data_IF_837460359775
#
_entry.id   IF_837460359775
#
_cell.length_a   1.000
_cell.length_b   1.000
_cell.length_c   1.000
_cell.angle_alpha   90.00
_cell.angle_beta   90.00
_cell.angle_gamma   90.00
#
_symmetry.space_group_name_H-M   'P 1'
#
loop_
_entity.id
_entity.type
_entity.pdbx_description
1 polymer ?
#
# COMPACT_ATOMS: atom_id res chain seq x y z
N UNK A 1 -58.06 2.50 24.15
CA UNK A 1 -57.37 3.60 24.41
C UNK A 1 -56.05 2.58 24.59
N UNK A 2 -55.21 1.79 24.38
CA UNK A 2 -53.82 1.77 24.47
C UNK A 2 -52.79 2.45 24.45
N UNK A 3 -52.49 2.81 26.09
CA UNK A 3 -51.51 4.25 25.85
C UNK A 3 -50.03 3.87 25.40
N UNK A 4 -49.74 3.89 24.50
CA UNK A 4 -47.82 3.36 24.08
C UNK A 4 -47.08 4.42 25.10
N UNK A 5 -46.73 3.15 26.02
CA UNK A 5 -45.16 4.04 26.94
C UNK A 5 -44.41 4.19 26.40
N UNK A 6 -44.04 5.16 26.62
CA UNK A 6 -42.62 6.20 25.99
C UNK A 6 -41.61 5.33 26.13
N UNK A 7 -40.57 5.09 25.25
CA UNK A 7 -39.53 3.76 25.75
C UNK A 7 -38.37 4.50 26.35
N UNK A 8 -38.03 4.12 27.66
CA UNK A 8 -36.71 4.95 28.39
C UNK A 8 -35.25 4.88 27.72
N UNK A 9 -34.90 5.81 28.46
CA UNK A 9 -33.40 6.13 27.80
C UNK A 9 -32.53 5.16 27.31
N UNK A 10 -32.24 3.62 28.52
CA UNK A 10 -31.64 2.73 28.43
C UNK A 10 -32.17 1.83 27.24
N UNK A 11 -33.55 1.76 26.93
CA UNK A 11 -34.33 0.35 25.85
C UNK A 11 -33.91 1.35 24.55
N UNK A 12 -33.47 2.65 24.73
CA UNK A 12 -33.34 3.28 23.03
C UNK A 12 -31.32 3.31 23.00
N UNK A 13 -30.61 2.80 24.17
CA UNK A 13 -28.78 2.21 23.82
C UNK A 13 -29.26 0.71 23.54
N UNK A 14 -29.76 0.44 24.29
CA UNK A 14 -29.95 -1.24 23.93
C UNK A 14 -30.36 -1.69 22.44
N UNK A 15 -31.28 -0.61 21.94
CA UNK A 15 -31.63 -1.00 20.51
C UNK A 15 -30.46 -0.35 19.33
N UNK A 16 -30.22 0.68 20.05
CA UNK A 16 -29.03 1.25 19.09
C UNK A 16 -27.73 0.41 19.35
N UNK A 17 -27.16 -0.37 20.17
CA UNK A 17 -26.43 -1.38 20.56
C UNK A 17 -26.50 -2.65 19.53
N UNK A 18 -27.95 -3.59 19.23
CA UNK A 18 -28.65 -3.99 19.07
C UNK A 18 -28.43 -4.44 17.39
N UNK A 19 -28.70 -2.63 16.76
CA UNK A 19 -28.80 -2.15 15.56
C UNK A 19 -27.17 -1.57 15.29
N UNK A 20 -26.10 -1.72 16.03
CA UNK A 20 -24.82 -1.51 15.77
C UNK A 20 -23.87 -2.83 15.58
N UNK A 21 -24.66 -4.08 16.32
CA UNK A 21 -23.65 -5.00 16.20
C UNK A 21 -24.31 -5.93 14.98
N UNK A 22 -25.45 -5.48 14.60
CA UNK A 22 -26.20 -6.22 12.99
C UNK A 22 -25.46 -5.56 12.03
N UNK A 23 -25.42 -4.40 11.51
CA UNK A 23 -24.73 -3.42 10.76
C UNK A 23 -22.90 -4.54 11.18
N UNK A 24 -22.53 -4.37 11.98
CA UNK A 24 -21.12 -5.13 12.19
C UNK A 24 -20.83 -6.22 11.74
N UNK A 25 -22.33 -7.06 12.33
CA UNK A 25 -22.06 -8.57 11.38
C UNK A 25 -22.72 -8.54 9.60
N UNK A 26 -22.98 -7.16 9.19
CA UNK A 26 -23.33 -7.53 7.86
C UNK A 26 -22.13 -6.79 7.49
N UNK A 27 -21.13 -6.09 7.98
CA UNK A 27 -20.15 -5.31 7.32
C UNK A 27 -19.01 -6.84 7.12
N UNK A 28 -19.22 -7.48 8.88
CA UNK A 28 -18.09 -8.67 7.97
C UNK A 28 -18.73 -9.59 7.48
N UNK A 29 -19.48 -9.69 6.90
CA UNK A 29 -20.42 -10.80 6.35
C UNK A 29 -19.08 -10.84 4.80
N UNK A 30 -18.69 -12.42 4.39
CA UNK A 30 -17.58 -12.23 3.51
C UNK A 30 -17.92 -11.68 1.90
N UNK A 31 -18.85 -11.82 1.49
CA UNK A 31 -19.81 -11.51 0.11
C UNK A 31 -19.51 -9.87 0.32
N UNK A 32 -20.02 -9.39 1.87
CA UNK A 32 -20.01 -8.03 1.51
C UNK A 32 -18.50 -7.20 1.47
N UNK A 33 -17.40 -8.03 2.37
CA UNK A 33 -16.11 -7.50 1.91
C UNK A 33 -15.51 -7.95 0.63
N UNK A 34 -16.11 -8.89 -0.15
CA UNK A 34 -15.84 -9.43 -1.51
C UNK A 34 -16.10 -8.07 -2.29
N UNK A 35 -17.51 -7.69 -2.30
CA UNK A 35 -17.87 -6.92 -3.01
C UNK A 35 -17.05 -5.16 -2.65
N UNK A 36 -17.22 -4.82 -1.48
CA UNK A 36 -16.37 -3.99 -1.06
C UNK A 36 -14.79 -4.04 -1.47
N UNK A 37 -13.97 -4.92 -1.41
CA UNK A 37 -12.77 -4.90 -2.23
C UNK A 37 -12.68 -5.02 -4.36
N UNK A 38 -14.13 -5.72 -4.19
CA UNK A 38 -13.67 -5.49 -5.76
C UNK A 38 -14.25 -4.02 -6.24
N UNK A 39 -15.12 -3.32 -5.63
CA UNK A 39 -15.38 -2.21 -5.89
C UNK A 39 -14.32 -0.74 -5.94
N UNK A 40 -13.39 -1.49 -4.77
CA UNK A 40 -12.34 -0.63 -4.87
C UNK A 40 -11.40 -1.01 -5.79
N UNK A 41 -11.15 -1.97 -6.18
CA UNK A 41 -10.20 -2.74 -7.45
C UNK A 41 -10.26 -2.14 -8.78
N UNK A 42 -12.00 -1.83 -8.97
CA UNK A 42 -12.32 -1.23 -9.86
C UNK A 42 -12.15 0.27 -9.85
N UNK A 43 -12.50 0.81 -9.80
CA UNK A 43 -12.10 2.26 -8.77
C UNK A 43 -10.68 2.56 -8.71
N UNK A 44 -10.10 1.72 -8.53
CA UNK A 44 -8.43 1.93 -8.98
C UNK A 44 -7.95 1.88 -10.17
N UNK A 45 -8.35 0.68 -10.69
CA UNK A 45 -8.18 0.33 -12.25
C UNK A 45 -8.67 1.44 -12.73
N UNK A 46 -10.22 2.33 -13.08
CA UNK A 46 -10.40 3.45 -13.60
C UNK A 46 -9.64 4.57 -13.56
N UNK A 47 -8.73 5.05 -12.11
CA UNK A 47 -8.13 5.75 -12.31
C UNK A 47 -7.05 5.74 -12.81
N UNK A 48 -6.47 4.57 -13.14
CA UNK A 48 -4.95 4.62 -13.37
C UNK A 48 -5.27 4.77 -14.60
N UNK A 49 -6.38 4.07 -15.32
CA UNK A 49 -6.65 3.94 -16.75
C UNK A 49 -6.99 5.22 -17.30
N UNK A 50 -7.53 5.99 -16.31
CA UNK A 50 -7.78 7.60 -16.88
C UNK A 50 -6.68 7.88 -16.76
N UNK A 51 -5.87 7.94 -15.50
CA UNK A 51 -4.24 8.61 -15.53
C UNK A 51 -3.76 8.47 -16.95
N UNK A 52 -3.54 7.26 -17.39
CA UNK A 52 -2.96 6.78 -18.54
C UNK A 52 -3.54 7.28 -19.42
N UNK A 53 -4.49 7.44 -19.75
CA UNK A 53 -5.28 7.82 -21.11
C UNK A 53 -5.20 9.26 -21.04
N UNK A 54 -5.03 9.84 -19.74
CA UNK A 54 -5.09 11.59 -19.49
C UNK A 54 -3.29 11.70 -20.10
N UNK A 55 -2.18 10.92 -19.53
CA UNK A 55 -0.53 10.96 -19.84
C UNK A 55 -0.65 10.93 -21.47
N UNK A 56 -1.35 9.87 -21.92
CA UNK A 56 -1.26 9.19 -23.19
C UNK A 56 -1.94 10.66 -24.32
N UNK A 57 -2.75 11.23 -24.07
CA UNK A 57 -3.59 12.55 -24.74
C UNK A 57 -2.42 13.84 -24.99
N UNK A 58 -1.75 13.91 -23.84
CA UNK A 58 -1.00 15.13 -23.20
C UNK A 58 0.45 14.62 -24.05
N UNK A 59 1.40 13.36 -24.26
CA UNK A 59 2.33 13.61 -24.77
C UNK A 59 1.94 13.52 -26.32
N UNK A 60 0.99 12.94 -26.77
CA UNK A 60 0.34 13.01 -28.09
C UNK A 60 0.14 14.11 -28.95
N UNK A 61 -0.49 15.12 -28.07
CA UNK A 61 -0.65 16.64 -28.35
C UNK A 61 0.57 17.29 -28.80
N UNK A 62 1.52 16.84 -27.75
CA UNK A 62 2.68 17.77 -27.53
C UNK A 62 3.85 16.87 -28.85
N UNK A 63 3.63 15.59 -29.16
CA UNK A 63 4.37 15.11 -30.07
C UNK A 63 3.62 15.61 -31.66
N UNK A 64 2.24 15.53 -31.22
CA UNK A 64 1.71 16.54 -32.80
C UNK A 64 1.71 17.71 -33.50
N UNK A 65 1.86 18.74 -31.92
CA UNK A 65 2.21 20.51 -32.51
C UNK A 65 3.66 20.37 -32.83
N UNK A 66 4.57 19.37 -32.60
CA UNK A 66 5.86 19.67 -33.28
C UNK A 66 6.07 18.95 -34.45
N UNK A 67 5.22 17.94 -34.61
CA UNK A 67 5.47 17.06 -36.07
C UNK A 67 4.46 17.21 -37.20
N UNK A 68 3.20 18.26 -36.81
CA UNK A 68 2.50 18.58 -37.81
C UNK A 68 2.58 20.03 -38.58
N UNK A 69 4.09 20.93 -37.51
CA UNK A 69 4.39 22.19 -38.04
C UNK A 69 4.57 22.21 -39.65
N UNK A 70 3.39 23.24 -40.16
CA UNK A 70 3.91 23.21 -41.48
C UNK A 70 2.60 22.15 -42.19
N UNK A 71 2.06 21.48 -41.44
CA UNK A 71 0.93 20.68 -42.54
C UNK A 71 -0.26 21.20 -42.56
N UNK A 72 -1.24 20.94 -43.55
CA UNK A 72 -2.51 21.69 -43.67
C UNK A 72 -3.68 20.74 -42.71
N UNK A 73 -4.24 21.38 -41.93
CA UNK A 73 -5.25 20.53 -40.94
C UNK A 73 -5.65 19.00 -41.60
N UNK A 74 -6.09 17.98 -41.14
CA UNK A 74 -5.89 17.02 -41.85
C UNK A 74 -5.53 16.59 -43.04
N UNK A 75 -4.89 17.06 -42.92
CA UNK A 75 -4.01 16.12 -44.43
C UNK A 75 -3.30 15.13 -43.41
N UNK A 76 -2.93 14.17 -44.50
CA UNK A 76 -2.18 12.73 -43.78
C UNK A 76 -0.98 12.93 -42.87
N UNK A 77 0.03 13.90 -43.77
CA UNK A 77 1.18 14.07 -42.48
C UNK A 77 0.68 14.45 -41.18
N UNK A 78 -0.63 15.45 -40.92
CA UNK A 78 -1.54 16.03 -40.12
C UNK A 78 -1.79 14.68 -38.51
N UNK A 79 -2.23 14.15 -39.39
CA UNK A 79 -3.07 12.53 -39.11
C UNK A 79 -2.03 11.36 -38.60
N UNK A 80 -0.83 11.37 -39.53
CA UNK A 80 0.50 10.62 -39.17
C UNK A 80 1.01 11.41 -37.42
N UNK A 81 0.98 12.67 -37.76
CA UNK A 81 1.64 13.15 -36.55
C UNK A 81 0.95 12.97 -34.86
N UNK A 82 -0.29 12.36 -35.29
CA UNK A 82 -1.12 12.38 -34.11
C UNK A 82 -1.16 10.94 -33.28
N UNK A 83 -0.78 9.99 -34.73
CA UNK A 83 -0.59 8.39 -34.63
C UNK A 83 0.82 7.95 -34.31
N UNK A 84 2.01 8.65 -34.31
CA UNK A 84 2.86 8.22 -34.27
C UNK A 84 3.33 8.14 -32.51
N UNK A 85 2.90 9.43 -32.11
CA UNK A 85 3.43 8.68 -30.49
C UNK A 85 2.22 7.86 -29.59
N UNK A 86 1.26 7.58 -29.89
CA UNK A 86 0.17 6.76 -29.52
C UNK A 86 0.73 5.25 -30.17
N UNK A 87 1.14 5.02 -31.26
CA UNK A 87 1.73 3.80 -31.62
C UNK A 87 3.07 3.41 -30.51
N UNK A 88 3.75 4.06 -30.34
CA UNK A 88 5.33 4.03 -29.87
C UNK A 88 4.85 3.26 -28.17
N UNK A 89 4.11 4.13 -27.83
CA UNK A 89 3.45 4.04 -26.53
C UNK A 89 2.74 3.00 -26.00
N UNK A 90 1.20 2.29 -27.03
CA UNK A 90 0.88 1.63 -27.08
C UNK A 90 2.05 -0.01 -26.78
N UNK A 91 3.11 0.23 -27.99
CA UNK A 91 4.16 -0.88 -27.61
C UNK A 91 4.71 -0.87 -26.34
N UNK A 92 5.23 -0.22 -26.20
CA UNK A 92 5.86 0.29 -24.25
C UNK A 92 4.88 -0.31 -24.00
N UNK A 93 3.22 0.00 -23.52
CA UNK A 93 2.89 -0.58 -22.10
C UNK A 93 2.48 -1.99 -22.59
N UNK A 94 2.16 -2.41 -23.81
CA UNK A 94 2.06 -3.89 -24.35
C UNK A 94 3.41 -4.50 -23.91
N UNK A 95 4.36 -4.32 -24.17
CA UNK A 95 5.44 -4.53 -23.82
C UNK A 95 5.62 -4.75 -22.04
N UNK A 96 5.45 -3.47 -21.09
CA UNK A 96 5.09 -4.23 -20.06
C UNK A 96 3.94 -4.77 -19.28
N UNK A 97 2.78 -5.16 -19.91
CA UNK A 97 2.14 -5.97 -19.64
C UNK A 97 2.36 -7.25 -19.86
N UNK A 98 3.56 -7.51 -21.32
CA UNK A 98 3.60 -8.89 -21.15
C UNK A 98 4.64 -9.39 -20.24
N UNK A 99 5.45 -8.54 -19.85
CA UNK A 99 6.49 -8.64 -18.93
C UNK A 99 6.41 -8.82 -17.57
N UNK A 100 4.87 -8.34 -17.31
CA UNK A 100 4.02 -8.83 -15.89
C UNK A 100 3.46 -10.35 -16.28
N UNK A 101 3.27 -10.35 -17.72
CA UNK A 101 2.29 -11.64 -17.65
C UNK A 101 3.51 -12.62 -17.27
N UNK A 102 4.38 -12.49 -17.77
CA UNK A 102 5.56 -13.77 -18.04
C UNK A 102 6.23 -13.60 -16.51
N UNK A 103 5.90 -12.74 -16.02
CA UNK A 103 6.60 -12.56 -14.16
C UNK A 103 5.21 -13.38 -13.34
N UNK A 104 4.36 -13.62 -14.03
CA UNK A 104 3.73 -14.43 -12.98
C UNK A 104 3.58 -16.04 -13.45
N UNK A 105 3.84 -16.13 -14.58
CA UNK A 105 4.21 -17.81 -14.91
C UNK A 105 5.95 -17.80 -14.23
N UNK A 106 6.33 -17.14 -13.36
CA UNK A 106 7.83 -17.57 -12.94
C UNK A 106 9.01 -17.08 -14.46
N UNK A 107 8.30 -16.92 -15.57
CA UNK A 107 9.88 -16.82 -16.98
C UNK A 107 10.30 -15.05 -16.68
N UNK A 108 11.43 -15.53 -16.55
CA UNK A 108 12.14 -14.54 -16.92
C UNK A 108 12.19 -14.05 -18.25
N UNK A 109 11.71 -12.72 -18.43
CA UNK A 109 11.98 -11.62 -19.49
C UNK A 109 13.40 -11.73 -19.97
N UNK A 110 13.74 -12.02 -21.21
CA UNK A 110 15.33 -12.03 -21.81
C UNK A 110 15.60 -10.26 -21.50
N UNK A 111 16.89 -10.38 -22.08
CA UNK A 111 17.53 -8.98 -21.37
C UNK A 111 17.05 -8.23 -23.03
N UNK A 112 16.92 -8.65 -24.47
CA UNK A 112 16.27 -7.98 -25.23
C UNK A 112 14.71 -7.21 -25.11
N UNK A 113 13.96 -7.53 -24.14
CA UNK A 113 12.25 -7.12 -23.75
C UNK A 113 13.06 -6.03 -22.90
N UNK A 114 13.81 -6.13 -22.15
CA UNK A 114 14.30 -4.78 -21.38
C UNK A 114 15.04 -3.66 -22.26
N UNK A 115 16.05 -4.08 -23.32
CA UNK A 115 16.34 -3.29 -23.75
C UNK A 115 14.97 -2.69 -25.04
N UNK A 116 14.11 -3.32 -25.32
CA UNK A 116 12.77 -2.70 -25.91
C UNK A 116 12.50 -1.61 -25.24
N UNK A 117 11.64 -1.86 -23.55
CA UNK A 117 11.01 -0.91 -22.85
C UNK A 117 11.91 -0.18 -22.79
N UNK A 118 13.17 0.32 -22.48
CA UNK A 118 14.47 1.46 -22.74
C UNK A 118 14.50 1.92 -23.64
N UNK A 119 14.40 0.89 -25.20
CA UNK A 119 14.56 2.04 -26.47
C UNK A 119 13.08 2.86 -26.84
N UNK A 120 11.83 1.78 -25.83
CA UNK A 120 10.47 2.74 -26.48
C UNK A 120 10.54 4.13 -25.34
N UNK A 121 10.79 4.06 -24.37
CA UNK A 121 10.47 4.58 -23.33
C UNK A 121 11.86 5.97 -23.60
N UNK A 122 12.89 5.90 -24.22
CA UNK A 122 13.88 6.77 -24.39
C UNK A 122 13.31 7.36 -25.90
N UNK A 123 12.18 6.83 -26.95
CA UNK A 123 11.70 7.26 -27.86
C UNK A 123 11.02 8.35 -27.53
N UNK A 124 10.24 8.09 -26.74
CA UNK A 124 9.03 8.85 -25.89
C UNK A 124 9.48 9.92 -25.00
N UNK A 125 10.41 9.77 -24.64
CA UNK A 125 11.13 10.61 -23.44
C UNK A 125 12.10 11.97 -24.37
N UNK A 126 12.05 11.53 -25.39
CA UNK A 126 13.27 12.19 -26.77
C UNK A 126 11.88 13.11 -27.64
N UNK A 127 11.30 12.44 -28.00
CA UNK A 127 10.41 13.00 -28.71
C UNK A 127 9.42 14.11 -27.98
N UNK A 128 9.39 14.22 -26.83
CA UNK A 128 8.42 15.38 -25.92
C UNK A 128 9.74 16.23 -25.43
N UNK A 129 10.61 15.95 -25.40
CA UNK A 129 11.81 16.96 -25.03
C UNK A 129 12.47 17.14 -25.79
N UNK A 130 12.36 17.40 -27.21
CA UNK A 130 13.55 17.82 -28.33
C UNK A 130 13.32 19.15 -28.32
N UNK A 131 12.01 19.82 -28.69
CA UNK A 131 11.92 21.38 -28.78
C UNK A 131 12.35 22.08 -27.67
N UNK A 132 12.38 21.95 -26.26
CA UNK A 132 12.80 22.09 -25.08
C UNK A 132 13.97 22.25 -24.96
N UNK A 133 15.09 21.02 -25.48
CA UNK A 133 16.76 20.62 -25.55
C UNK A 133 17.22 21.58 -26.32
N UNK A 134 16.16 21.96 -27.55
CA UNK A 134 16.82 22.86 -28.71
C UNK A 134 16.70 23.95 -28.39
N UNK A 135 15.74 24.44 -27.43
CA UNK A 135 15.69 26.07 -26.79
C UNK A 135 16.39 26.05 -25.43
N UNK A 136 16.94 25.03 -25.17
CA UNK A 136 17.75 25.34 -23.81
C UNK A 136 17.27 25.71 -22.95
N UNK A 137 15.66 25.82 -22.66
CA UNK A 137 14.66 25.64 -21.34
C UNK A 137 14.73 24.72 -20.57
N UNK A 138 15.64 24.54 -19.19
CA UNK A 138 15.52 23.67 -18.65
C UNK A 138 13.72 23.30 -18.05
N UNK A 139 13.16 24.40 -18.02
CA UNK A 139 11.97 24.15 -16.93
C UNK A 139 10.88 23.47 -18.07
N UNK A 140 10.81 23.96 -19.93
CA UNK A 140 10.25 23.37 -20.61
C UNK A 140 10.88 21.66 -20.60
N UNK A 141 12.04 21.60 -20.36
CA UNK A 141 12.53 19.83 -20.12
C UNK A 141 11.69 19.43 -18.87
N UNK A 142 11.89 19.66 -18.21
CA UNK A 142 11.37 19.53 -16.56
C UNK A 142 9.64 19.02 -17.31
N UNK A 143 9.16 20.23 -17.51
CA UNK A 143 7.72 20.10 -17.70
C UNK A 143 6.94 19.19 -18.75
N UNK A 144 7.97 18.88 -19.94
CA UNK A 144 7.48 17.60 -20.52
C UNK A 144 8.35 16.66 -20.60
N UNK A 145 8.85 16.18 -19.47
CA UNK A 145 9.27 15.20 -18.83
C UNK A 145 9.05 13.95 -18.18
N UNK A 146 7.76 15.26 -17.04
CA UNK A 146 6.95 14.54 -16.28
C UNK A 146 6.03 13.25 -16.54
N UNK A 147 5.51 13.82 -17.93
CA UNK A 147 4.15 12.88 -18.48
C UNK A 147 4.52 11.43 -18.53
N UNK A 148 5.08 11.60 -19.72
CA UNK A 148 6.27 9.89 -19.82
C UNK A 148 6.96 9.25 -18.83
N UNK A 149 7.41 10.07 -17.87
CA UNK A 149 8.12 9.22 -16.38
C UNK A 149 6.88 8.89 -15.69
N UNK A 150 5.83 9.55 -15.27
CA UNK A 150 4.60 9.47 -14.97
C UNK A 150 3.71 8.33 -15.48
N UNK A 151 3.80 8.40 -16.57
CA UNK A 151 3.01 7.00 -17.39
C UNK A 151 3.58 6.09 -17.21
N UNK A 152 4.68 5.95 -17.11
CA UNK A 152 6.11 4.73 -16.94
C UNK A 152 5.91 4.03 -15.95
N UNK A 153 5.76 4.70 -14.81
CA UNK A 153 6.33 4.63 -13.16
C UNK A 153 4.82 3.78 -13.09
N UNK A 154 3.59 4.75 -13.47
CA UNK A 154 2.06 3.86 -13.32
C UNK A 154 1.95 2.44 -13.93
N UNK A 155 2.29 2.41 -14.83
CA UNK A 155 2.42 1.66 -15.87
C UNK A 155 2.88 0.32 -15.46
N UNK A 156 4.27 0.36 -14.87
CA UNK A 156 5.33 -1.04 -13.85
C UNK A 156 4.50 -0.67 -12.44
N UNK A 157 3.95 -0.06 -11.78
CA UNK A 157 2.84 0.53 -10.39
C UNK A 157 1.83 -0.10 -10.46
N UNK A 158 1.11 -0.32 -11.93
CA UNK A 158 -0.26 -1.10 -11.34
C UNK A 158 -0.15 -2.12 -11.84
N UNK A 159 0.64 -2.97 -12.40
CA UNK A 159 1.09 -4.29 -12.36
C UNK A 159 1.17 -4.91 -11.32
N UNK A 160 2.09 -4.43 -10.28
CA UNK A 160 2.34 -5.05 -8.97
C UNK A 160 0.64 -4.64 -7.93
N UNK A 161 0.01 -3.70 -8.27
CA UNK A 161 -0.68 -3.04 -7.70
C UNK A 161 -2.20 -4.25 -7.77
N UNK A 162 -2.20 -4.48 -8.95
CA UNK A 162 -3.01 -5.51 -9.39
C UNK A 162 -3.43 -6.64 -8.91
N UNK A 163 -1.80 -7.19 -8.55
CA UNK A 163 -1.15 -8.54 -7.93
C UNK A 163 -1.37 -8.68 -6.65
N UNK A 164 -1.19 -7.67 -5.72
CA UNK A 164 -1.54 -7.58 -4.59
C UNK A 164 -2.71 -7.28 -4.09
N UNK A 165 -3.13 -6.63 -5.17
CA UNK A 165 -5.23 -6.49 -4.41
C UNK A 165 -5.21 -7.82 -5.10
N UNK A 166 -5.41 -8.80 -5.91
CA UNK A 166 -5.49 -10.54 -6.53
C UNK A 166 -5.50 -10.44 -4.84
N UNK A 167 -4.32 -11.06 -4.76
CA UNK A 167 -3.59 -11.78 -3.50
C UNK A 167 -4.42 -11.50 -2.18
N UNK A 168 -4.70 -10.39 -2.06
CA UNK A 168 -5.36 -9.49 -0.57
C UNK A 168 -6.69 -10.27 -0.86
N UNK A 169 -7.57 -10.13 -1.98
CA UNK A 169 -8.88 -10.77 -2.00
C UNK A 169 -9.14 -12.67 -1.88
N UNK A 170 -8.12 -13.33 -2.60
CA UNK A 170 -7.69 -14.29 -2.51
C UNK A 170 -7.61 -15.23 -1.05
N UNK A 171 -6.66 -14.03 -0.18
CA UNK A 171 -6.51 -13.98 1.26
C UNK A 171 -7.94 -14.02 2.39
N UNK A 172 -8.40 -12.84 1.83
CA UNK A 172 -9.72 -12.18 2.81
C UNK A 172 -10.71 -13.85 2.53
N UNK A 173 -10.68 -14.55 1.15
CA UNK A 173 -11.49 -15.39 0.78
C UNK A 173 -11.45 -17.15 1.46
N UNK A 174 -9.68 -17.00 1.46
CA UNK A 174 -9.56 -18.42 2.53
C UNK A 174 -9.53 -17.79 3.52
N UNK A 175 -9.59 -17.02 4.54
CA UNK A 175 -9.77 -16.20 5.82
C UNK A 175 -11.45 -16.81 5.89
N UNK A 176 -11.92 -16.02 5.04
CA UNK A 176 -14.15 -16.54 5.62
C UNK A 176 -14.01 -17.54 5.33
N UNK A 177 -13.71 -19.02 4.32
CA UNK A 177 -14.00 -19.68 4.36
C UNK A 177 -13.63 -21.08 5.72
N UNK A 178 -12.17 -20.64 5.81
CA UNK A 178 -11.68 -21.50 7.14
C UNK A 178 -12.17 -20.96 8.67
N UNK A 179 -13.13 -19.70 8.43
CA UNK A 179 -13.77 -19.37 9.31
C UNK A 179 -15.43 -20.10 9.28
N UNK A 180 -15.81 -19.71 8.31
CA UNK A 180 -17.40 -20.90 8.33
C UNK A 180 -17.68 -21.97 8.56
N UNK A 181 -16.24 -22.70 8.61
CA UNK A 181 -15.70 -24.38 8.89
C UNK A 181 -15.54 -24.49 10.21
N UNK A 182 -15.07 -23.50 10.95
CA UNK A 182 -14.57 -23.45 11.92
C UNK A 182 -15.89 -23.63 13.34
N UNK A 183 -16.96 -22.81 12.84
CA UNK A 183 -18.35 -22.54 12.95
C UNK A 183 -18.92 -23.67 12.94
N UNK A 184 -18.49 -24.67 13.52
CA UNK A 184 -19.55 -25.81 13.58
C UNK A 184 -21.18 -25.89 14.01
N UNK A 185 -21.72 -25.97 12.67
CA UNK A 185 -23.12 -26.04 12.60
C UNK A 185 -24.02 -26.46 14.42
N UNK A 186 -23.66 -27.36 14.73
CA UNK A 186 -24.17 -27.92 16.26
C UNK A 186 -23.27 -27.03 17.25
N UNK A 187 -22.20 -26.15 17.56
CA UNK A 187 -21.64 -24.79 18.10
C UNK A 187 -22.36 -23.94 18.00
N UNK A 188 -23.64 -23.35 18.09
CA UNK A 188 -24.39 -22.58 18.79
C UNK A 188 -24.10 -22.50 19.90
N UNK A 189 -23.28 -21.53 20.54
CA UNK A 189 -23.29 -21.34 21.93
C UNK A 189 -25.09 -20.85 22.63
N UNK A 190 -26.02 -22.19 22.70
CA UNK A 190 -27.07 -21.47 22.94
C UNK A 190 -26.93 -20.91 24.62
N UNK A 191 -26.66 -19.46 24.23
CA UNK A 191 -26.54 -18.46 25.56
C UNK A 191 -28.30 -19.04 26.29
N UNK A 192 -27.27 -19.79 27.10
CA UNK A 192 -28.57 -20.31 28.20
C UNK A 192 -28.79 -18.86 28.79
N UNK A 193 -30.07 -18.22 28.84
CA UNK A 193 -30.01 -17.14 29.32
C UNK A 193 -30.23 -17.08 31.11
N UNK A 194 -29.44 -17.34 31.63
CA UNK A 194 -28.99 -17.31 33.37
C UNK A 194 -29.77 -16.29 33.68
N UNK A 195 -31.31 -16.79 34.20
CA UNK A 195 -32.14 -15.90 34.88
C UNK A 195 -31.29 -15.14 35.61
N UNK A 196 -30.22 -15.65 36.22
CA UNK A 196 -29.05 -15.08 37.58
C UNK A 196 -29.03 -13.26 37.25
N UNK A 197 -28.48 -13.64 35.97
CA UNK A 197 -28.11 -12.47 35.63
C UNK A 197 -28.49 -11.22 35.10
N UNK A 198 -30.27 -11.75 35.00
CA UNK A 198 -31.31 -10.40 34.87
C UNK A 198 -31.56 -9.65 36.42
N UNK A 199 -31.37 -9.99 36.93
CA UNK A 199 -31.45 -9.85 38.24
C UNK A 199 -30.75 -8.62 39.14
N UNK A 200 -29.26 -9.13 38.91
CA UNK A 200 -28.03 -8.24 38.67
C UNK A 200 -28.12 -6.95 38.43
N UNK A 201 -28.88 -6.68 37.37
CA UNK A 201 -28.76 -5.40 36.61
C UNK A 201 -29.93 -4.66 36.59
N UNK A 202 -30.77 -4.86 37.30
CA UNK A 202 -31.92 -4.37 37.91
C UNK A 202 -31.59 -3.63 39.30
N UNK A 203 -30.50 -3.92 40.02
CA UNK A 203 -30.64 -3.20 41.44
C UNK A 203 -29.77 -2.30 41.20
N UNK A 204 -28.60 -1.59 40.36
CA UNK A 204 -27.71 -0.88 40.65
C UNK A 204 -28.13 0.45 39.26
N UNK A 205 -29.63 0.72 38.97
CA UNK A 205 -30.53 1.49 38.55
C UNK A 205 -31.19 2.35 39.05
N UNK A 206 -30.71 2.43 40.58
CA UNK A 206 -31.30 2.79 41.61
C UNK A 206 -30.80 4.02 42.25
N UNK A 207 -29.44 4.69 42.21
CA UNK A 207 -28.89 5.60 43.05
C UNK A 207 -28.02 6.67 42.01
N UNK A 208 -28.67 7.52 41.50
CA UNK A 208 -28.20 8.74 41.17
C UNK A 208 -29.26 9.34 40.57
N UNK A 209 -29.95 10.06 40.94
CA UNK A 209 -30.42 11.69 40.23
C UNK A 209 -29.48 12.66 40.86
N UNK A 210 -28.75 13.31 39.62
CA UNK A 210 -29.48 14.98 39.96
C UNK A 210 -29.71 15.79 39.14
N UNK A 211 -30.72 17.22 39.32
CA UNK A 211 -30.41 18.23 39.03
C UNK A 211 -31.10 18.64 37.21
N UNK A 212 -31.97 18.86 37.19
CA UNK A 212 -32.05 19.52 36.00
C UNK A 212 -31.40 21.02 35.54
N UNK A 213 -31.58 21.12 33.51
CA UNK A 213 -30.39 22.30 33.77
C UNK A 213 -31.46 23.75 33.38
N UNK A 214 -30.83 24.92 34.17
CA UNK A 214 -31.34 26.18 33.71
C UNK A 214 -31.19 26.64 32.58
N UNK A 215 -32.17 27.29 31.86
CA UNK A 215 -32.56 28.22 31.05
C UNK A 215 -31.52 29.29 30.54
N UNK A 216 -31.04 29.35 29.33
CA UNK A 216 -30.20 31.23 28.93
C UNK A 216 -30.15 30.40 27.48
N UNK A 217 -30.65 30.42 26.28
CA UNK A 217 -31.02 31.75 26.18
C UNK A 217 -30.50 33.11 25.44
N UNK A 218 -29.82 32.76 24.08
CA UNK A 218 -28.81 33.68 23.78
C UNK A 218 -29.46 33.52 22.23
N UNK A 219 -30.42 34.35 21.47
CA UNK A 219 -30.59 35.26 20.42
C UNK A 219 -29.19 36.12 20.46
N UNK A 220 -28.50 36.03 19.01
CA UNK A 220 -28.24 37.40 18.59
C UNK A 220 -27.27 36.77 17.14
N UNK A 221 -28.55 37.58 16.30
CA UNK A 221 -27.72 37.81 15.57
C UNK A 221 -26.58 38.11 14.61
N UNK A 222 -25.56 38.01 14.12
CA UNK A 222 -24.84 39.01 13.19
C UNK A 222 -24.44 38.46 11.85
N UNK A 223 -24.82 39.00 10.21
CA UNK A 223 -24.47 38.69 9.03
C UNK A 223 -23.48 39.69 8.85
N UNK A 224 -22.29 39.59 8.26
CA UNK A 224 -21.20 40.45 7.76
C UNK A 224 -20.19 39.18 6.86
N UNK A 225 -20.58 39.30 5.27
CA UNK A 225 -20.58 40.12 4.15
C UNK A 225 -18.70 39.17 3.59
N UNK A 226 -19.53 39.03 2.85
CA UNK A 226 -18.07 38.70 1.59
C UNK A 226 -17.05 39.87 1.27
N UNK A 227 -15.60 39.53 0.60
CA UNK A 227 -15.12 40.38 0.40
C UNK A 227 -14.88 40.36 -1.22
N UNK A 228 -14.98 41.75 -2.27
CA UNK A 228 -15.33 41.76 -3.54
C UNK A 228 -14.28 41.23 -4.40
N UNK A 229 -14.24 40.94 -5.66
CA UNK A 229 -13.47 41.09 -6.73
C UNK A 229 -12.76 41.91 -6.75
N UNK A 230 -11.68 41.96 -7.22
CA UNK A 230 -10.44 42.90 -7.70
C UNK A 230 -10.06 42.24 -9.26
N UNK A 231 -10.52 43.52 -10.46
CA UNK A 231 -10.39 43.93 -11.66
C UNK A 231 -9.05 44.91 -11.23
N UNK A 232 -8.48 44.77 -12.35
CA UNK A 232 -6.73 45.75 -13.14
C UNK A 232 -6.21 44.71 -12.99
N UNK A 233 -5.52 44.38 -14.23
CA UNK A 233 -5.08 45.55 -15.26
C UNK A 233 -4.20 45.47 -16.07
N UNK A 234 -4.83 45.37 -17.59
CA UNK A 234 -3.64 45.04 -18.45
C UNK A 234 -2.24 45.75 -18.42
N UNK A 235 -1.43 45.07 -18.34
CA UNK A 235 0.22 45.53 -18.83
C UNK A 235 0.92 44.83 -20.02
N UNK A 236 1.22 45.49 -21.42
CA UNK A 236 1.72 45.17 -22.06
C UNK A 236 3.57 45.31 -22.33
N UNK A 237 4.38 44.51 -22.67
CA UNK A 237 5.57 44.63 -22.25
C UNK A 237 7.04 45.60 -22.93
N UNK A 238 7.91 45.97 -22.40
CA UNK A 238 8.86 46.52 -23.03
C UNK A 238 9.96 45.21 -23.38
N UNK A 239 10.48 45.81 -24.41
CA UNK A 239 11.08 44.77 -25.38
C UNK A 239 13.02 44.93 -25.12
N UNK A 240 13.26 44.32 -25.74
CA UNK A 240 15.07 43.88 -25.28
C UNK A 240 16.18 44.80 -24.97
N UNK A 241 16.79 44.76 -23.76
CA UNK A 241 18.22 44.97 -23.83
C UNK A 241 19.31 43.94 -24.24
N UNK A 242 19.72 44.94 -25.14
CA UNK A 242 21.69 43.93 -25.76
C UNK A 242 22.23 44.32 -24.53
N UNK A 243 23.13 42.84 -23.89
CA UNK A 243 24.66 43.50 -23.26
C UNK A 243 25.51 41.95 -23.17
N UNK A 244 26.42 41.87 -24.08
CA UNK A 244 27.89 41.49 -23.79
C UNK A 244 28.25 40.72 -23.10
N UNK A 245 28.76 39.77 -24.11
CA UNK A 245 30.14 38.99 -23.52
C UNK A 245 30.89 39.39 -22.45
N UNK A 246 31.45 38.12 -21.87
CA UNK A 246 32.12 38.61 -20.52
C UNK A 246 32.84 36.68 -20.54
N UNK A 247 33.45 36.62 -21.62
CA UNK A 247 34.96 35.65 -21.29
C UNK A 247 35.68 35.63 -19.89
N UNK A 248 35.30 34.03 -19.02
CA UNK A 248 35.76 34.66 -18.17
C UNK A 248 36.27 33.15 -17.27
N UNK A 249 37.60 32.19 -17.80
CA UNK A 249 38.28 31.37 -17.81
C UNK A 249 38.74 31.48 -15.93
N UNK A 250 38.73 29.85 -15.64
CA UNK A 250 39.41 29.34 -14.90
C UNK A 250 39.56 29.20 -13.25
N UNK A 251 40.34 28.67 -12.44
CA UNK A 251 39.40 27.04 -11.78
C UNK A 251 39.98 27.61 -10.00
N UNK A 252 39.15 27.05 -9.15
CA UNK A 252 39.27 26.41 -8.20
C UNK A 252 39.02 25.62 -7.06
N UNK A 253 38.88 23.95 -7.44
CA UNK A 253 39.28 23.13 -5.89
C UNK A 253 38.01 23.41 -5.12
N UNK A 254 37.63 22.25 -4.64
CA UNK A 254 36.99 21.36 -3.95
C UNK A 254 37.05 20.17 -3.70
N UNK A 255 37.94 19.52 -4.01
CA UNK A 255 37.96 17.84 -3.06
C UNK A 255 38.54 18.62 -1.49
N UNK A 256 37.85 17.25 -0.86
CA UNK A 256 37.69 16.61 0.19
C UNK A 256 36.58 17.29 1.27
N UNK A 257 35.35 16.25 1.27
CA UNK A 257 34.59 16.84 2.64
C UNK A 257 33.31 15.59 2.41
N UNK A 258 33.70 14.19 2.32
CA UNK A 258 32.15 13.53 2.73
C UNK A 258 32.99 11.88 2.71
N UNK A 259 33.70 11.88 4.12
CA UNK A 259 33.80 10.30 4.34
C UNK A 259 34.22 9.90 5.61
N UNK A 260 33.42 10.39 6.46
CA UNK A 260 32.59 10.18 7.95
C UNK A 260 31.55 10.29 8.59
N UNK A 261 30.49 9.59 7.94
CA UNK A 261 29.51 9.08 8.09
C UNK A 261 28.48 7.86 7.67
N UNK A 262 29.41 7.49 7.01
CA UNK A 262 29.45 6.21 6.82
C UNK A 262 29.70 4.94 7.66
N UNK A 263 30.44 4.88 8.82
CA UNK A 263 30.95 4.33 9.46
C UNK A 263 30.23 3.63 10.89
N UNK A 264 29.14 4.82 11.11
CA UNK A 264 28.28 4.23 12.56
C UNK A 264 26.88 4.05 12.11
N UNK A 265 26.88 3.45 11.18
CA UNK A 265 25.36 2.93 10.60
C UNK A 265 25.19 1.08 10.70
N UNK A 266 26.72 0.41 10.64
CA UNK A 266 26.65 -0.85 10.26
C UNK A 266 26.49 -1.71 11.38
N UNK A 267 26.34 -1.33 12.42
CA UNK A 267 26.59 -2.34 13.79
C UNK A 267 24.71 -2.83 14.40
N UNK A 268 23.64 -2.07 13.77
CA UNK A 268 22.43 -2.28 14.50
C UNK A 268 21.79 -2.83 13.32
N UNK A 269 22.15 -4.78 14.00
CA UNK A 269 20.68 -5.72 13.63
C UNK A 269 19.40 -5.35 13.33
N UNK A 270 18.61 -5.97 12.36
CA UNK A 270 17.51 -5.35 12.27
C UNK A 270 16.44 -5.60 13.36
N UNK A 271 15.84 -4.59 14.33
CA UNK A 271 15.11 -4.99 15.30
C UNK A 271 13.95 -5.88 15.15
N UNK A 272 14.07 -6.98 16.18
CA UNK A 272 13.28 -8.05 16.18
C UNK A 272 12.15 -8.77 17.21
N UNK A 273 12.26 -7.40 17.97
CA UNK A 273 11.55 -7.36 19.51
C UNK A 273 10.01 -7.81 19.31
N UNK A 274 9.38 -7.10 18.13
CA UNK A 274 7.97 -7.55 18.20
C UNK A 274 8.01 -9.18 17.46
N UNK A 275 9.02 -9.81 17.11
CA UNK A 275 8.81 -11.11 16.56
C UNK A 275 8.79 -11.62 17.73
N UNK A 276 9.54 -11.73 19.05
CA UNK A 276 9.68 -12.65 19.66
C UNK A 276 8.48 -13.53 20.14
N UNK A 277 7.62 -12.66 20.35
CA UNK A 277 6.96 -13.79 21.05
C UNK A 277 5.77 -14.56 20.14
N UNK A 278 5.27 -13.95 18.64
CA UNK A 278 4.76 -14.70 17.52
C UNK A 278 5.84 -15.93 17.28
N UNK A 279 7.48 -15.81 17.45
CA UNK A 279 8.63 -16.09 16.74
C UNK A 279 8.19 -17.72 17.72
N UNK A 280 8.58 -17.47 18.94
CA UNK A 280 8.17 -18.61 20.05
C UNK A 280 7.15 -19.55 19.91
N UNK A 281 5.60 -18.69 19.63
CA UNK A 281 4.28 -19.87 19.14
C UNK A 281 4.91 -20.46 18.23
N UNK A 282 5.38 -20.36 16.80
CA UNK A 282 5.60 -20.78 15.60
C UNK A 282 6.72 -22.38 16.22
N UNK A 283 7.60 -21.52 16.94
CA UNK A 283 8.84 -22.84 17.37
C UNK A 283 7.94 -24.03 18.05
N UNK A 284 7.30 -24.07 18.69
CA UNK A 284 6.57 -24.44 19.77
C UNK A 284 5.58 -25.60 19.09
N UNK A 285 4.45 -24.78 17.75
CA UNK A 285 4.03 -25.35 16.95
C UNK A 285 4.86 -26.63 16.21
N UNK A 286 5.87 -25.77 15.13
CA UNK A 286 6.95 -26.63 14.59
C UNK A 286 7.62 -28.26 15.52
N UNK A 287 7.86 -27.80 16.90
CA UNK A 287 8.34 -29.04 17.66
C UNK A 287 7.12 -29.54 18.05
N UNK A 288 5.92 -29.59 18.47
CA UNK A 288 4.71 -30.11 18.17
C UNK A 288 4.21 -31.14 17.02
N UNK A 289 5.05 -30.46 15.61
CA UNK A 289 4.65 -30.85 14.66
C UNK A 289 5.57 -32.15 14.25
N UNK A 290 6.42 -31.89 15.33
CA UNK A 290 8.13 -33.13 14.84
C UNK A 290 9.31 -32.48 13.83
N UNK A 291 8.69 -31.35 13.55
CA UNK A 291 9.35 -30.15 12.54
C UNK A 291 10.62 -29.36 13.11
N UNK A 292 11.75 -29.21 12.37
CA UNK A 292 12.60 -28.92 12.59
C UNK A 292 12.29 -27.26 12.55
N UNK A 293 13.12 -26.50 13.84
CA UNK A 293 13.19 -24.83 13.46
C UNK A 293 14.03 -24.89 12.39
N UNK A 294 13.60 -24.18 11.16
CA UNK A 294 14.42 -23.72 9.97
C UNK A 294 13.42 -22.44 9.77
N UNK A 295 14.56 -21.36 8.98
CA UNK A 295 14.36 -20.28 8.48
C UNK A 295 13.17 -19.98 7.36
N UNK A 296 12.29 -21.09 6.59
CA UNK A 296 12.19 -21.30 5.86
C UNK A 296 10.46 -21.86 6.72
N UNK A 297 10.46 -22.18 7.42
CA UNK A 297 9.20 -22.96 8.52
C UNK A 297 9.31 -21.53 9.17
N UNK A 298 10.03 -20.69 9.48
CA UNK A 298 10.08 -19.90 10.85
C UNK A 298 9.09 -18.51 9.29
N UNK A 299 9.34 -18.05 8.70
CA UNK A 299 8.67 -17.30 7.40
C UNK A 299 7.54 -17.63 7.40
N UNK A 300 7.22 -19.52 6.95
CA UNK A 300 5.59 -19.88 6.74
C UNK A 300 5.04 -19.60 8.18
N UNK A 301 5.22 -20.04 9.12
CA UNK A 301 4.38 -19.74 10.26
C UNK A 301 4.17 -18.51 10.79
N UNK A 302 4.92 -17.49 10.45
CA UNK A 302 5.02 -16.40 10.84
C UNK A 302 3.94 -15.59 10.09
N UNK A 303 3.85 -15.71 8.43
CA UNK A 303 2.71 -15.31 7.51
C UNK A 303 1.56 -15.65 8.17
N UNK A 304 1.83 -17.80 8.42
CA UNK A 304 -0.04 -18.29 8.18
C UNK A 304 -0.54 -17.56 9.98
N UNK A 305 0.28 -17.05 10.78
CA UNK A 305 0.10 -15.95 11.63
C UNK A 305 -0.23 -14.42 11.74
N UNK A 306 -0.27 -14.15 10.52
CA UNK A 306 -0.39 -12.57 9.98
C UNK A 306 1.08 -11.56 10.31
N UNK A 307 2.04 -11.99 10.17
CA UNK A 307 3.10 -11.75 10.32
C UNK A 307 4.06 -11.59 9.05
N UNK A 308 3.97 -10.40 8.31
CA UNK A 308 5.05 -10.37 7.39
C UNK A 308 6.42 -9.79 8.02
N UNK A 309 7.40 -10.67 7.46
CA UNK A 309 8.85 -10.96 7.40
C UNK A 309 9.95 -10.73 6.86
N UNK A 310 11.26 -9.98 6.58
CA UNK A 310 12.03 -9.66 5.59
C UNK A 310 13.02 -11.33 5.57
N UNK A 311 13.48 -11.66 4.99
CA UNK A 311 14.52 -12.56 4.87
C UNK A 311 15.63 -12.21 6.17
N UNK A 312 15.93 -11.07 5.80
CA UNK A 312 16.95 -10.95 7.36
C UNK A 312 16.52 -10.62 8.66
N UNK A 313 14.98 -10.07 9.20
CA UNK A 313 14.41 -9.67 10.14
C UNK A 313 14.38 -11.94 10.81
N UNK A 314 13.71 -12.44 9.75
CA UNK A 314 13.84 -13.61 9.72
C UNK A 314 15.38 -14.49 10.53
N UNK A 315 16.05 -14.14 10.10
CA UNK A 315 17.43 -14.67 9.78
C UNK A 315 18.13 -14.21 11.84
N UNK A 316 17.86 -13.31 11.58
CA UNK A 316 18.09 -12.17 13.17
C UNK A 316 17.10 -13.14 14.36
N UNK A 317 15.76 -12.99 14.04
CA UNK A 317 14.91 -13.98 14.87
C UNK A 317 15.37 -14.88 14.79
N UNK A 318 15.88 -16.42 14.23
CA UNK A 318 15.93 -17.52 14.07
C UNK A 318 17.43 -17.22 15.22
N UNK A 319 18.22 -16.52 15.30
CA UNK A 319 19.27 -16.70 16.32
C UNK A 319 18.97 -16.69 17.67
N UNK A 320 18.21 -14.91 17.34
CA UNK A 320 17.38 -14.72 18.94
C UNK A 320 16.81 -16.17 19.33
N UNK A 321 15.79 -16.55 18.77
CA UNK A 321 15.09 -17.99 19.05
C UNK A 321 16.25 -18.96 19.85
N UNK A 322 17.45 -19.35 18.89
CA UNK A 322 18.63 -20.29 18.97
C UNK A 322 19.48 -20.09 20.36
N UNK A 323 19.34 -18.67 21.08
CA UNK A 323 20.01 -18.25 21.57
C UNK A 323 19.15 -18.32 23.41
N UNK A 324 17.83 -18.88 23.21
CA UNK A 324 17.02 -18.81 23.95
C UNK A 324 17.28 -20.31 24.76
N UNK A 325 17.55 -21.54 23.55
CA UNK A 325 17.47 -22.46 24.13
C UNK A 325 18.13 -22.93 25.26
N UNK A 326 18.03 -23.15 26.87
CA UNK A 326 19.09 -23.01 27.78
C UNK A 326 19.69 -24.72 27.08
N UNK A 327 21.06 -24.92 27.27
CA UNK A 327 21.54 -26.00 27.56
C UNK A 327 21.27 -26.89 28.53
N UNK A 328 20.60 -27.77 28.09
CA UNK A 328 20.13 -28.77 28.90
C UNK A 328 21.54 -29.19 29.67
N UNK A 329 21.34 -29.12 30.55
CA UNK A 329 22.58 -29.62 31.59
C UNK A 329 22.51 -30.84 31.21
N UNK A 330 23.79 -31.59 30.25
CA UNK A 330 24.21 -33.01 29.89
C UNK A 330 24.25 -33.25 31.61
N UNK A 331 23.11 -34.09 31.88
CA UNK A 331 23.18 -34.74 32.94
C UNK A 331 23.81 -36.19 32.72
N UNK A 332 24.95 -36.31 32.43
CA UNK A 332 25.51 -37.50 32.68
C UNK A 332 25.23 -38.32 32.99
N UNK A 333 24.41 -39.62 32.59
CA UNK A 333 24.38 -41.01 32.72
C UNK A 333 25.82 -42.08 32.74
N UNK A 334 26.22 -41.16 34.38
CA UNK A 334 28.04 -42.30 34.27
C UNK A 334 27.35 -43.27 33.75
N UNK A 335 28.43 -43.91 33.18
CA UNK A 335 28.67 -45.34 32.43
C UNK A 335 29.51 -46.03 33.66
N UNK A 336 29.15 -46.16 34.49
CA UNK A 336 29.71 -46.72 35.58
C UNK A 336 29.00 -48.17 36.28
N UNK A 337 28.93 -49.62 34.97
CA UNK A 337 28.67 -51.12 35.69
C UNK A 337 28.98 -51.55 34.29
N UNK A 338 30.37 -51.92 34.07
CA UNK A 338 30.29 -52.73 32.79
C UNK A 338 31.69 -53.48 33.22
N UNK A 339 32.32 -53.78 34.31
CA UNK A 339 33.43 -54.62 34.37
C UNK A 339 33.36 -55.30 35.37
N UNK A 340 32.89 -56.43 35.73
CA UNK A 340 32.87 -57.21 36.49
C UNK A 340 31.95 -58.76 36.03
N UNK A 341 32.12 -59.08 35.00
CA UNK A 341 31.59 -61.09 34.52
C UNK A 341 32.92 -61.83 33.46
N UNK A 342 33.63 -61.66 33.93
CA UNK A 342 34.67 -62.82 33.53
C UNK A 342 36.17 -62.99 34.22
N UNK A 343 36.01 -63.43 35.18
CA UNK A 343 37.16 -64.29 35.30
C UNK A 343 36.80 -65.51 36.49
N UNK A 344 36.40 -67.19 36.77
CA UNK A 344 36.77 -67.77 37.88
C UNK A 344 35.24 -68.14 38.13
#
# INVERSE_FOLDING_TARGET
MTGTVKPTRGQRLLSAAREAAELRAYRTHPDVAALAIERVRSRVDALVWTGLVLGLLFTMSNVATFAARGAEAWSLPWLIAWLLDPMVSLCLVGTLIAEATLARYQLRAGAWVRGAKWGLLAATYTMNTWSAWASGDAALIVLHSVPPAVVFVMAEAITDLRDRLTDAVLAAHRYATHHTHRLDPDEWPTVRADPATTRAVTAADRVAAPAAPTHGDHDRDDAVAAPPAQDHGESTPPAPEDRSTGTGTAPTQNADRTDSAADRSAESGPDVSDLVVPGRAVRYQLAAQGQALSRRALIAGLRDAGHAVSTARASALLHALNAETPHTPNTGTSSGAQRASEAA
#
